data_IF_889731237084
#
_entry.id   IF_889731237084
#
_cell.length_a   1.000
_cell.length_b   1.000
_cell.length_c   1.000
_cell.angle_alpha   90.00
_cell.angle_beta   90.00
_cell.angle_gamma   90.00
#
_symmetry.space_group_name_H-M   'P 1'
#
loop_
_entity.id
_entity.type
_entity.pdbx_description
1 polymer ?
#
# COMPACT_ATOMS: atom_id res chain seq x y z
N UNK A 1 -17.75 -4.29 28.54
CA UNK A 1 -16.99 -3.72 29.35
C UNK A 1 -15.77 -3.68 29.20
N UNK A 2 -14.83 -4.59 28.39
CA UNK A 2 -13.49 -4.37 27.89
C UNK A 2 -13.56 -3.80 26.76
N UNK A 3 -14.33 -3.68 25.89
CA UNK A 3 -14.67 -2.59 24.35
C UNK A 3 -14.95 -1.41 25.27
N UNK A 4 -15.68 -1.21 26.02
CA UNK A 4 -15.90 -0.23 26.43
C UNK A 4 -15.12 0.94 26.93
N UNK A 5 -14.13 0.58 28.19
CA UNK A 5 -12.97 0.60 28.63
C UNK A 5 -12.14 1.26 27.60
N UNK A 6 -11.53 0.51 26.26
CA UNK A 6 -10.61 0.50 25.03
C UNK A 6 -11.58 1.90 24.35
N UNK A 7 -12.66 2.08 24.26
CA UNK A 7 -13.61 2.75 23.39
C UNK A 7 -13.53 4.84 24.36
N UNK A 8 -13.64 4.27 25.68
CA UNK A 8 -13.29 5.10 26.26
C UNK A 8 -11.80 6.17 26.04
N UNK A 9 -10.97 4.91 26.23
CA UNK A 9 -9.52 5.81 26.66
C UNK A 9 -9.29 6.20 24.95
N UNK A 10 -9.79 5.46 23.94
CA UNK A 10 -9.45 6.20 22.70
C UNK A 10 -10.38 7.45 22.27
N UNK A 11 -11.45 7.98 22.93
CA UNK A 11 -12.25 8.93 23.20
C UNK A 11 -11.51 10.14 23.85
N UNK A 12 -10.34 9.90 25.15
CA UNK A 12 -10.21 10.94 25.96
C UNK A 12 -8.66 11.20 25.10
N UNK A 13 -7.81 10.02 24.53
CA UNK A 13 -6.86 10.38 23.69
C UNK A 13 -6.68 11.61 22.36
N UNK A 14 -8.18 11.35 22.10
CA UNK A 14 -8.68 11.99 20.54
C UNK A 14 -8.54 13.39 21.23
N UNK A 15 -9.51 13.40 22.22
CA UNK A 15 -9.95 14.96 22.80
C UNK A 15 -8.44 15.74 23.06
N UNK A 16 -7.60 15.19 23.80
CA UNK A 16 -6.36 15.46 24.03
C UNK A 16 -5.62 15.76 23.27
N UNK A 17 -5.61 15.18 21.83
CA UNK A 17 -4.90 15.61 20.68
C UNK A 17 -5.26 16.44 19.63
N UNK A 18 -6.63 17.16 20.02
CA UNK A 18 -7.34 18.17 19.54
C UNK A 18 -8.04 17.76 18.43
N UNK A 19 -8.87 16.29 18.57
CA UNK A 19 -9.51 15.94 17.61
C UNK A 19 -11.20 16.98 17.31
N UNK A 20 -10.98 16.98 16.30
CA UNK A 20 -12.34 17.72 15.94
C UNK A 20 -14.04 17.60 16.44
N UNK A 21 -14.02 16.08 16.36
CA UNK A 21 -15.08 15.63 16.97
C UNK A 21 -14.57 13.87 17.12
N UNK A 22 -15.39 13.23 17.97
CA UNK A 22 -14.73 11.96 18.37
C UNK A 22 -16.39 11.27 18.77
N UNK A 23 -17.17 10.23 18.25
CA UNK A 23 -18.10 9.69 18.05
C UNK A 23 -18.02 8.26 18.33
N UNK A 24 -18.83 7.89 19.47
CA UNK A 24 -18.42 6.64 20.03
C UNK A 24 -19.83 5.54 19.60
N UNK A 25 -19.40 4.66 19.35
CA UNK A 25 -20.64 3.51 18.42
C UNK A 25 -21.54 2.91 19.53
N UNK A 26 -21.75 3.48 20.24
CA UNK A 26 -22.78 3.11 21.69
C UNK A 26 -24.46 2.88 21.26
N UNK A 27 -24.92 3.47 19.85
CA UNK A 27 -26.08 3.23 19.50
C UNK A 27 -25.90 2.72 18.08
N UNK A 28 -27.21 1.80 18.01
CA UNK A 28 -27.20 1.05 16.43
C UNK A 28 -27.22 2.03 15.66
N UNK A 29 -27.69 3.63 15.48
CA UNK A 29 -27.40 4.67 14.88
C UNK A 29 -26.45 4.72 14.34
N UNK A 30 -25.60 4.94 15.64
CA UNK A 30 -24.05 5.63 15.49
C UNK A 30 -23.07 4.65 14.66
N UNK A 31 -23.44 3.25 15.40
CA UNK A 31 -22.75 2.03 14.56
C UNK A 31 -22.97 1.94 12.66
N UNK A 32 -24.11 2.08 12.31
CA UNK A 32 -24.84 2.49 11.07
C UNK A 32 -23.61 3.42 10.35
N UNK A 33 -24.12 4.37 11.06
CA UNK A 33 -23.41 5.50 9.84
C UNK A 33 -22.23 5.33 10.42
N UNK A 34 -21.37 4.79 10.96
CA UNK A 34 -19.82 4.86 10.97
C UNK A 34 -19.56 3.21 9.77
N UNK A 35 -20.79 2.66 9.67
CA UNK A 35 -20.38 1.55 8.98
C UNK A 35 -20.57 1.83 7.37
N UNK A 36 -21.67 3.07 7.15
CA UNK A 36 -22.04 3.79 5.90
C UNK A 36 -20.76 4.45 5.27
N UNK A 37 -20.16 5.10 6.21
CA UNK A 37 -18.92 5.69 5.70
C UNK A 37 -17.81 5.01 5.57
N UNK A 38 -17.34 4.10 6.26
CA UNK A 38 -16.65 2.67 6.09
C UNK A 38 -16.43 2.21 4.59
N UNK A 39 -17.81 1.58 4.36
CA UNK A 39 -18.45 1.06 3.23
C UNK A 39 -18.31 2.33 2.31
N UNK A 40 -18.46 3.85 2.33
CA UNK A 40 -18.46 4.50 0.92
C UNK A 40 -17.45 5.04 1.11
N UNK A 41 -16.25 5.31 1.61
CA UNK A 41 -15.21 5.42 1.15
C UNK A 41 -14.57 5.37 -0.13
N UNK A 42 -14.33 4.08 -0.78
CA UNK A 42 -14.18 3.85 -2.28
C UNK A 42 -15.25 4.46 -2.65
N UNK A 43 -16.50 4.61 -2.47
CA UNK A 43 -17.64 5.10 -3.57
C UNK A 43 -17.01 6.76 -3.66
N UNK A 44 -16.54 7.52 -2.48
CA UNK A 44 -16.32 8.77 -2.53
C UNK A 44 -15.45 9.24 -3.52
N UNK A 45 -14.06 8.51 -3.46
CA UNK A 45 -12.78 8.57 -4.49
C UNK A 45 -13.49 8.42 -5.93
N UNK A 46 -14.01 7.52 -6.08
CA UNK A 46 -14.83 7.39 -7.65
C UNK A 46 -15.58 9.09 -7.79
N UNK A 47 -16.13 10.12 -7.24
CA UNK A 47 -16.47 11.61 -7.19
C UNK A 47 -14.96 12.67 -7.30
N UNK A 48 -13.89 11.86 -6.52
CA UNK A 48 -13.35 13.14 -6.80
C UNK A 48 -12.02 12.62 -8.31
N UNK A 49 -12.01 11.58 -9.00
CA UNK A 49 -11.37 11.50 -10.08
C UNK A 49 -11.85 10.45 -10.90
N UNK A 50 -12.19 10.05 -12.20
CA UNK A 50 -12.90 8.87 -12.89
C UNK A 50 -11.50 7.48 -12.45
N UNK A 51 -10.68 7.81 -12.37
CA UNK A 51 -9.29 6.35 -12.40
C UNK A 51 -8.99 6.75 -10.94
N UNK A 52 -8.58 5.70 -10.36
CA UNK A 52 -7.34 5.69 -8.88
C UNK A 52 -6.71 4.11 -9.07
N UNK A 53 -5.23 4.08 -8.80
CA UNK A 53 -4.31 3.44 -8.40
C UNK A 53 -4.37 3.44 -6.97
N UNK A 54 -4.57 1.56 -6.58
CA UNK A 54 -4.61 0.94 -5.49
C UNK A 54 -3.72 0.90 -5.08
N UNK A 55 -2.78 1.48 -3.23
CA UNK A 55 -1.65 0.52 -3.18
C UNK A 55 -2.31 -0.11 -1.70
N UNK A 56 -1.62 -0.82 -1.14
CA UNK A 56 -1.49 -1.69 -0.27
C UNK A 56 -0.15 -2.14 0.76
N UNK A 57 0.02 -1.40 1.45
CA UNK A 57 1.12 -0.98 2.03
C UNK A 57 1.40 -1.37 3.70
N UNK A 58 1.95 -1.83 4.38
CA UNK A 58 2.37 -2.07 5.75
C UNK A 58 3.41 -1.63 6.08
N UNK A 59 3.40 -0.52 7.34
CA UNK A 59 4.35 0.26 7.99
C UNK A 59 4.35 -0.12 9.40
N UNK A 60 5.18 0.20 10.00
CA UNK A 60 5.20 0.05 11.49
C UNK A 60 4.63 1.33 12.54
N UNK A 61 3.60 0.96 12.96
CA UNK A 61 2.82 2.03 13.81
C UNK A 61 3.33 3.12 14.06
N UNK A 62 3.96 3.19 14.38
CA UNK A 62 5.03 4.80 14.88
C UNK A 62 5.21 5.44 13.96
N UNK A 63 5.52 5.07 12.57
CA UNK A 63 5.65 5.78 11.67
C UNK A 63 4.79 6.01 10.54
N UNK A 64 3.67 5.80 11.34
CA UNK A 64 2.35 6.48 10.54
C UNK A 64 2.18 7.52 10.35
N UNK A 65 2.47 8.76 11.28
CA UNK A 65 2.46 10.00 10.78
C UNK A 65 3.51 10.47 9.65
N UNK A 66 4.41 10.27 9.55
CA UNK A 66 5.48 10.31 9.13
C UNK A 66 5.42 9.96 7.66
N UNK A 67 4.82 8.82 7.43
CA UNK A 67 4.50 7.99 6.25
C UNK A 67 3.46 8.54 5.41
N UNK A 68 2.39 8.96 5.95
CA UNK A 68 1.20 9.98 5.78
C UNK A 68 1.85 10.93 4.85
N UNK A 69 2.76 12.11 5.57
CA UNK A 69 3.29 13.25 5.12
C UNK A 69 4.44 12.97 4.12
N UNK A 70 5.23 12.02 4.27
CA UNK A 70 5.69 11.41 2.35
C UNK A 70 4.89 11.07 1.86
N UNK A 71 4.31 10.20 1.68
CA UNK A 71 3.11 9.86 0.95
C UNK A 71 2.46 10.97 0.31
N UNK A 72 1.83 12.26 0.53
CA UNK A 72 1.15 13.32 0.39
C UNK A 72 2.23 13.65 -0.21
N UNK A 73 3.72 14.06 0.37
CA UNK A 73 4.65 14.88 -0.42
C UNK A 73 5.08 14.06 -2.03
N UNK A 74 4.94 13.02 -2.29
CA UNK A 74 5.08 11.98 -3.34
C UNK A 74 3.78 12.81 -4.14
N UNK A 75 2.77 12.32 -3.79
CA UNK A 75 1.89 13.14 -4.53
C UNK A 75 2.20 14.53 -4.96
N UNK A 76 2.59 15.88 -4.65
CA UNK A 76 2.84 17.11 -4.84
C UNK A 76 4.26 16.59 -5.82
N UNK A 77 5.37 15.77 -5.59
CA UNK A 77 6.37 15.63 -6.78
C UNK A 77 5.69 15.39 -7.64
N UNK A 78 4.72 14.23 -7.82
CA UNK A 78 4.24 13.75 -9.12
C UNK A 78 2.96 14.99 -10.05
N UNK A 79 2.82 15.69 -9.22
CA UNK A 79 1.26 16.27 -9.67
C UNK A 79 0.41 15.69 -9.69
N UNK A 80 -0.02 14.41 -8.75
CA UNK A 80 -0.80 13.85 -8.28
C UNK A 80 -1.68 13.71 -7.00
N UNK A 81 -2.78 13.74 -6.81
CA UNK A 81 -4.23 13.81 -5.98
C UNK A 81 -3.65 12.22 -5.00
N UNK A 82 -3.57 12.65 -4.22
CA UNK A 82 -3.99 11.20 -3.01
C UNK A 82 -4.81 11.26 -2.27
N UNK A 83 -5.68 10.18 -2.38
CA UNK A 83 -6.38 9.78 -0.70
C UNK A 83 -5.71 8.52 -0.54
N UNK A 84 -6.02 8.40 1.32
CA UNK A 84 -5.33 7.26 2.25
C UNK A 84 -6.60 7.45 3.18
N UNK A 85 -6.72 5.81 2.76
CA UNK A 85 -7.26 5.53 4.34
C UNK A 85 -6.73 4.19 4.79
N UNK A 86 -6.92 4.33 5.80
CA UNK A 86 -5.79 2.85 6.76
C UNK A 86 -6.51 2.61 8.04
N UNK A 87 -5.98 1.20 8.08
CA UNK A 87 -5.92 0.45 9.28
C UNK A 87 -5.05 0.46 9.93
N UNK A 88 -5.34 1.87 11.08
CA UNK A 88 -4.32 2.24 11.91
C UNK A 88 -3.73 1.21 13.19
N UNK A 89 -4.56 0.30 13.42
CA UNK A 89 -4.27 -0.42 14.02
C UNK A 89 -3.22 -1.58 13.96
N UNK A 90 -3.22 -1.64 12.63
CA UNK A 90 -1.66 -3.06 12.57
C UNK A 90 -1.07 -2.08 11.20
N UNK A 91 -1.12 -0.99 10.90
CA UNK A 91 -0.06 0.08 10.66
C UNK A 91 -0.41 -0.23 8.59
N UNK A 92 -1.52 -0.70 8.01
CA UNK A 92 -1.70 -1.10 6.76
C UNK A 92 -2.29 0.23 6.24
N UNK A 93 -1.78 1.05 5.19
CA UNK A 93 -2.07 1.82 4.91
C UNK A 93 -3.03 1.53 3.15
N UNK A 94 -3.48 2.32 2.51
CA UNK A 94 -4.22 2.12 1.47
C UNK A 94 -3.99 3.67 0.65
N UNK A 95 -3.02 4.17 0.11
CA UNK A 95 -2.51 5.32 -0.58
C UNK A 95 -3.63 4.66 -1.98
N UNK A 96 -4.50 5.65 -2.27
CA UNK A 96 -5.12 5.97 -3.70
C UNK A 96 -4.65 6.70 -4.38
N UNK A 97 -3.80 6.98 -5.61
CA UNK A 97 -3.34 8.05 -6.35
C UNK A 97 -4.38 7.90 -7.68
N UNK A 98 -5.29 9.55 -7.22
CA UNK A 98 -6.29 9.55 -8.12
C UNK A 98 -5.88 10.48 -9.59
N UNK A 99 -6.70 10.08 -10.82
CA UNK A 99 -5.71 10.58 -11.90
C UNK A 99 -7.20 10.08 -12.89
N UNK A 100 -7.02 10.82 -14.03
CA UNK A 100 -7.43 10.54 -15.22
C UNK A 100 -6.98 10.35 -16.57
N UNK A 101 -6.98 8.98 -17.06
CA UNK A 101 -6.50 8.45 -18.03
C UNK A 101 -6.25 8.83 -18.89
N UNK A 102 -7.04 9.90 -19.51
CA UNK A 102 -7.47 10.76 -20.50
C UNK A 102 -6.20 11.46 -20.56
N UNK A 103 -5.41 12.20 -19.51
CA UNK A 103 -4.38 13.15 -19.49
C UNK A 103 -2.83 12.34 -20.66
N UNK A 104 -2.57 12.50 -20.84
CA UNK A 104 -1.47 12.59 -22.26
C UNK A 104 -0.02 12.04 -20.61
N UNK A 105 0.39 11.10 -20.70
CA UNK A 105 1.81 10.84 -20.12
C UNK A 105 1.59 10.80 -18.27
N UNK A 106 0.04 10.36 -18.14
CA UNK A 106 -0.39 10.84 -16.63
C UNK A 106 0.00 9.40 -15.71
N UNK A 107 0.26 8.22 -16.79
CA UNK A 107 0.04 6.66 -16.11
C UNK A 107 1.84 6.44 -15.94
N UNK A 108 2.67 6.64 -16.66
CA UNK A 108 3.91 7.09 -16.40
C UNK A 108 3.89 8.20 -14.79
N UNK A 109 3.82 8.88 -14.26
CA UNK A 109 3.70 10.00 -13.27
C UNK A 109 3.42 8.39 -12.31
N UNK A 110 1.76 8.38 -12.97
CA UNK A 110 1.45 7.55 -11.37
C UNK A 110 2.27 5.96 -11.34
N UNK A 111 2.87 5.28 -12.09
CA UNK A 111 3.14 4.15 -11.83
C UNK A 111 4.52 4.65 -11.18
N UNK A 112 5.05 5.68 -11.62
CA UNK A 112 6.20 6.15 -10.67
C UNK A 112 6.11 6.19 -9.29
N UNK A 113 4.94 7.11 -8.85
CA UNK A 113 4.61 7.25 -7.49
C UNK A 113 4.13 6.29 -6.48
N UNK A 114 3.36 5.25 -7.35
CA UNK A 114 3.48 4.17 -6.62
C UNK A 114 4.90 3.01 -6.14
N UNK A 115 5.55 3.22 -7.41
CA UNK A 115 6.91 2.49 -7.18
C UNK A 115 7.71 3.50 -6.27
N UNK A 116 7.42 5.02 -5.69
CA UNK A 116 8.30 5.45 -4.80
C UNK A 116 7.55 5.15 -3.57
N UNK A 117 6.05 5.06 -3.48
CA UNK A 117 5.54 4.72 -2.31
C UNK A 117 5.69 3.21 -1.89
N UNK A 118 5.99 2.27 -2.40
CA UNK A 118 6.01 0.64 -2.21
C UNK A 118 8.00 0.67 -1.72
N UNK A 119 8.71 1.55 -2.17
CA UNK A 119 10.02 1.53 -1.67
C UNK A 119 10.12 2.38 -0.11
N UNK A 120 9.35 3.18 -0.19
CA UNK A 120 8.83 4.07 1.10
C UNK A 120 8.78 3.08 2.35
N UNK A 121 7.51 1.92 2.05
CA UNK A 121 7.19 1.29 2.87
C UNK A 121 7.97 0.32 3.46
N UNK A 122 8.74 -0.10 2.64
CA UNK A 122 10.42 -0.81 2.76
C UNK A 122 11.27 -0.27 3.59
N UNK A 123 11.76 0.62 3.10
CA UNK A 123 12.33 1.81 3.68
C UNK A 123 12.13 2.20 5.33
N UNK A 124 10.93 2.11 5.67
CA UNK A 124 10.62 2.36 6.68
C UNK A 124 10.72 0.93 7.81
N UNK A 125 10.67 -0.19 7.34
CA UNK A 125 10.41 -1.44 8.33
C UNK A 125 9.41 -1.85 7.88
N UNK A 126 8.36 -1.57 6.58
CA UNK A 126 7.42 -1.76 6.40
C UNK A 126 7.68 -3.07 5.66
N UNK A 127 6.27 -3.53 4.83
CA UNK A 127 6.08 -5.11 3.58
C UNK A 127 5.38 -4.19 2.60
N UNK A 128 5.10 -4.86 1.72
CA UNK A 128 4.92 -4.21 0.33
C UNK A 128 3.03 -4.71 0.46
N UNK A 129 2.69 -5.60 1.07
CA UNK A 129 1.16 -5.95 1.04
C UNK A 129 0.98 -6.05 3.05
N UNK A 130 -0.59 -5.22 2.69
CA UNK A 130 -1.42 -6.13 4.11
C UNK A 130 -1.98 -7.03 3.66
N UNK A 131 -3.10 -6.57 3.19
CA UNK A 131 -4.14 -7.82 2.60
C UNK A 131 -4.53 -8.03 0.63
N UNK A 132 -3.67 -7.31 0.02
CA UNK A 132 -4.25 -7.31 -1.25
C UNK A 132 -3.20 -8.29 -1.72
N UNK A 133 -2.18 -8.90 -1.38
CA UNK A 133 -1.16 -9.78 -2.21
C UNK A 133 -0.32 -8.94 -2.65
N UNK A 134 0.22 -9.49 -3.16
CA UNK A 134 1.70 -9.29 -4.80
C UNK A 134 1.42 -8.86 -5.75
N UNK A 135 0.63 -9.93 -6.45
CA UNK A 135 0.05 -9.99 -7.95
C UNK A 135 1.49 -8.95 -8.83
N UNK A 136 0.84 -9.11 -10.03
CA UNK A 136 1.88 -8.55 -11.06
C UNK A 136 1.93 -7.25 -10.70
N UNK A 137 1.41 -6.52 -10.17
CA UNK A 137 2.09 -4.96 -9.76
C UNK A 137 3.21 -4.96 -8.35
N UNK A 138 3.29 -5.66 -7.77
CA UNK A 138 3.73 -5.54 -6.58
C UNK A 138 5.40 -6.89 -6.78
N UNK A 139 5.15 -7.62 -7.69
CA UNK A 139 6.21 -8.97 -7.74
C UNK A 139 7.83 -8.41 -7.93
N UNK A 140 7.65 -7.38 -8.80
CA UNK A 140 8.84 -6.76 -9.53
C UNK A 140 9.79 -6.03 -8.10
N UNK A 141 8.94 -5.55 -7.36
CA UNK A 141 9.51 -5.26 -6.18
C UNK A 141 9.86 -6.28 -4.75
N UNK A 142 9.28 -7.62 -4.85
CA UNK A 142 9.64 -8.10 -3.95
C UNK A 142 11.07 -8.47 -3.51
N UNK A 143 12.13 -8.43 -4.71
CA UNK A 143 13.43 -8.68 -4.23
C UNK A 143 13.99 -7.28 -3.19
N UNK A 144 13.11 -5.83 -3.04
CA UNK A 144 13.24 -5.20 -1.58
C UNK A 144 12.61 -5.55 -0.40
N UNK A 145 12.25 -6.93 0.13
CA UNK A 145 11.82 -7.54 1.08
C UNK A 145 12.52 -8.83 1.53
N UNK A 146 12.87 -9.49 0.21
CA UNK A 146 13.49 -11.07 -0.08
C UNK A 146 14.61 -10.93 -0.85
N UNK A 147 15.45 -11.51 -0.02
CA UNK A 147 16.92 -11.61 -0.62
C UNK A 147 16.77 -13.11 -1.72
N UNK A 148 17.29 -13.50 -3.02
CA UNK A 148 17.38 -14.48 -3.85
C UNK A 148 17.31 -15.75 -2.68
N UNK A 149 17.84 -15.84 -1.75
CA UNK A 149 17.82 -16.72 -0.99
C UNK A 149 16.71 -17.34 -0.29
N UNK A 150 15.75 -16.05 -0.22
CA UNK A 150 14.31 -16.06 0.51
C UNK A 150 13.47 -16.16 -0.75
N UNK A 151 13.59 -15.97 -1.90
CA UNK A 151 12.68 -15.82 -2.74
C UNK A 151 13.17 -17.48 -3.75
N UNK A 152 14.44 -18.26 -3.68
CA UNK A 152 14.40 -19.53 -4.29
C UNK A 152 14.10 -20.47 -3.10
N UNK A 153 13.92 -20.23 -2.08
CA UNK A 153 13.38 -21.24 -1.20
C UNK A 153 11.52 -21.42 -1.37
N UNK A 154 11.54 -19.61 -2.04
CA UNK A 154 9.69 -20.10 -2.35
C UNK A 154 9.12 -20.25 -3.24
N UNK A 155 10.22 -20.25 -4.27
CA UNK A 155 10.04 -20.88 -5.63
C UNK A 155 10.48 -22.48 -5.55
N UNK A 156 11.10 -23.07 -4.96
CA UNK A 156 11.29 -24.32 -4.29
C UNK A 156 9.41 -25.20 -3.79
N UNK A 157 8.95 -24.15 -2.90
CA UNK A 157 7.60 -24.96 -2.49
C UNK A 157 7.15 -24.67 -3.52
N UNK A 158 6.82 -23.44 -4.51
CA UNK A 158 5.47 -23.89 -5.88
C UNK A 158 6.12 -25.46 -6.43
N UNK A 159 8.00 -25.23 -6.97
CA UNK A 159 7.47 -26.58 -7.79
C UNK A 159 7.38 -27.44 -7.28
N UNK A 160 7.36 -28.04 -5.81
CA UNK A 160 7.23 -28.99 -5.39
C UNK A 160 5.35 -29.36 -5.14
N UNK A 161 4.81 -28.34 -5.69
CA UNK A 161 3.08 -28.52 -5.97
C UNK A 161 2.91 -28.09 -7.38
N UNK A 162 3.81 -27.38 -7.83
CA UNK A 162 2.95 -26.98 -9.62
C UNK A 162 4.26 -27.63 -10.40
N UNK A 163 4.58 -28.61 -10.55
CA UNK A 163 5.95 -28.84 -11.25
C UNK A 163 5.92 -28.61 -12.71
N UNK A 164 4.95 -28.41 -13.20
CA UNK A 164 4.16 -28.14 -15.00
C UNK A 164 4.48 -26.53 -14.95
N UNK A 165 4.27 -25.52 -13.86
CA UNK A 165 4.02 -24.39 -13.66
C UNK A 165 2.80 -23.71 -14.07
N UNK A 166 2.01 -24.80 -14.11
CA UNK A 166 0.41 -24.24 -14.47
C UNK A 166 -0.60 -23.50 -13.65
N UNK A 167 0.00 -23.48 -12.19
CA UNK A 167 -0.84 -22.57 -11.33
C UNK A 167 -0.59 -21.23 -11.06
N UNK A 168 -1.15 -20.41 -12.39
CA UNK A 168 -1.79 -18.82 -12.29
C UNK A 168 -0.27 -18.39 -12.74
N UNK A 169 0.74 -18.74 -13.67
CA UNK A 169 1.86 -18.32 -13.81
C UNK A 169 2.13 -17.22 -13.94
N UNK A 170 3.88 -16.33 -13.49
CA UNK A 170 4.07 -15.46 -13.22
C UNK A 170 3.61 -14.32 -12.17
N UNK A 171 2.61 -14.68 -11.37
CA UNK A 171 1.69 -14.09 -10.64
C UNK A 171 2.53 -13.30 -9.37
N UNK A 172 2.85 -14.04 -9.03
CA UNK A 172 3.32 -13.49 -7.47
C UNK A 172 5.07 -13.76 -7.19
N UNK A 173 5.66 -14.79 -7.82
CA UNK A 173 7.24 -14.08 -7.68
C UNK A 173 7.75 -14.04 -9.11
N UNK A 174 9.11 -13.43 -8.77
CA UNK A 174 9.75 -12.63 -9.80
C UNK A 174 10.29 -13.81 -10.42
N UNK A 175 10.32 -13.80 -11.79
CA UNK A 175 11.02 -15.07 -12.78
C UNK A 175 12.54 -14.68 -12.71
N UNK A 176 13.22 -15.82 -12.16
CA UNK A 176 14.81 -15.26 -12.67
C UNK A 176 15.05 -15.43 -13.89
N UNK A 177 15.89 -14.01 -14.39
CA UNK A 177 16.31 -13.65 -15.80
C UNK A 177 16.20 -15.06 -17.14
N UNK A 178 15.25 -15.22 -17.41
CA UNK A 178 14.98 -16.77 -18.33
C UNK A 178 15.10 -15.00 -19.32
N UNK A 179 16.22 -15.62 -20.56
CA UNK A 179 16.02 -14.40 -21.70
C UNK A 179 14.48 -15.57 -22.34
N UNK A 180 13.64 -14.97 -22.53
CA UNK A 180 12.33 -15.25 -22.79
C UNK A 180 11.98 -13.61 -23.82
N UNK A 181 12.31 -13.79 -25.44
CA UNK A 181 11.75 -13.10 -26.01
C UNK A 181 10.40 -12.08 -25.57
N UNK A 182 11.37 -11.14 -25.55
CA UNK A 182 10.10 -9.58 -24.82
C UNK A 182 8.82 -9.61 -26.08
N UNK A 183 7.48 -10.18 -25.11
CA UNK A 183 6.94 -9.34 -25.68
C UNK A 183 6.70 -8.25 -25.70
N UNK A 184 6.17 -7.73 -27.14
CA UNK A 184 7.16 -5.86 -27.37
C UNK A 184 5.61 -5.36 -26.44
N UNK A 185 5.99 -4.49 -24.92
CA UNK A 185 5.24 -4.12 -24.87
C UNK A 185 5.56 -3.94 -22.85
N UNK A 186 6.23 -4.64 -21.74
CA UNK A 186 6.61 -4.78 -20.52
C UNK A 186 7.70 -4.62 -20.72
N UNK A 187 8.29 -3.97 -20.25
CA UNK A 187 9.85 -3.49 -19.48
C UNK A 187 9.69 -3.48 -18.13
N UNK A 188 9.90 -4.78 -17.39
CA UNK A 188 9.90 -5.05 -16.13
C UNK A 188 11.53 -4.74 -15.80
N UNK A 189 11.89 -3.90 -15.30
CA UNK A 189 13.16 -3.38 -14.46
C UNK A 189 13.10 -3.95 -13.08
N UNK A 190 13.86 -4.78 -12.83
CA UNK A 190 14.24 -5.16 -11.40
C UNK A 190 14.89 -4.06 -10.88
N UNK A 191 14.84 -3.29 -10.18
CA UNK A 191 14.82 -2.00 -9.11
C UNK A 191 16.58 -2.52 -8.65
N UNK A 192 17.49 -2.13 -8.37
CA UNK A 192 18.63 -2.21 -7.39
C UNK A 192 18.20 -2.10 -6.38
N UNK A 193 18.63 -3.20 -5.33
CA UNK A 193 18.25 -2.72 -3.87
C UNK A 193 18.92 -1.91 -3.42
N UNK A 194 18.88 -0.62 -2.80
CA UNK A 194 19.68 0.28 -2.47
C UNK A 194 20.43 -0.05 -0.90
N UNK A 195 21.72 -0.24 -0.68
CA UNK A 195 21.57 -0.66 1.01
C UNK A 195 20.48 0.51 1.94
N UNK A 196 20.11 0.14 3.00
CA UNK A 196 19.21 0.70 3.87
C UNK A 196 19.90 2.08 4.23
N UNK A 197 19.21 3.43 3.47
CA UNK A 197 19.51 4.64 3.66
C UNK A 197 18.72 4.82 5.20
N UNK A 198 19.35 5.36 6.11
CA UNK A 198 18.82 6.28 7.15
C UNK A 198 17.93 7.12 6.64
N UNK A 199 16.61 6.56 6.48
CA UNK A 199 15.34 7.77 6.75
C UNK A 199 15.16 8.78 8.21
N UNK A 200 15.98 9.92 7.81
CA UNK A 200 15.97 10.78 8.94
C UNK A 200 14.16 10.87 8.82
N UNK A 201 13.37 10.30 9.82
CA UNK A 201 11.86 10.48 10.27
C UNK A 201 11.69 11.52 11.13
N UNK A 202 12.98 12.78 11.12
CA UNK A 202 12.88 14.41 11.42
C UNK A 202 11.73 15.32 10.62
N UNK A 203 10.67 15.17 10.85
CA UNK A 203 9.45 16.65 10.87
C UNK A 203 9.26 16.84 11.74
#
# INVERSE_FOLDING_TARGET
EEADWGAEVCRARFAESGALSVVLAATTTNRDRLWQMRKRARGALGRLAPNYYVHDITVPRHTLPAVLAHVEAIGRKYGLRLATYLHAGDGNLHPNILFDAREPGVFERVLAAGAEILRLAVQVGGTLSGEHGIGLEKRDYLSLVFDEADLEAMRKVRRAFDPAGRFNPDKVLPQPGICREVRPGVKGRVPEGKPAAQVSLEG
#
